data_IF_543697284527
#
_entry.id   IF_543697284527
#
_cell.length_a   1.000
_cell.length_b   1.000
_cell.length_c   1.000
_cell.angle_alpha   90.00
_cell.angle_beta   90.00
_cell.angle_gamma   90.00
#
_symmetry.space_group_name_H-M   'P 1'
#
loop_
_entity.id
_entity.type
_entity.pdbx_description
1 polymer ?
#
# COMPACT_ATOMS: atom_id res chain seq x y z
N UNK A 1 -24.45 -2.38 -19.61
CA UNK A 1 -23.81 -1.13 -19.26
C UNK A 1 -22.45 -0.99 -18.87
N UNK A 2 -21.74 -0.76 -20.28
CA UNK A 2 -20.33 -0.65 -20.47
C UNK A 2 -19.62 0.88 -19.57
N UNK A 3 -19.10 0.55 -18.51
CA UNK A 3 -18.36 1.26 -17.49
C UNK A 3 -17.99 1.91 -16.57
N UNK A 4 -18.22 -0.35 -16.06
CA UNK A 4 -17.92 -0.43 -14.94
C UNK A 4 -16.14 -0.72 -14.36
N UNK A 5 -15.61 -1.08 -15.63
CA UNK A 5 -14.04 -1.45 -15.28
C UNK A 5 -12.75 -0.50 -15.01
N UNK A 6 -13.76 1.28 -15.36
CA UNK A 6 -12.99 2.32 -15.13
C UNK A 6 -12.57 2.84 -13.93
N UNK A 7 -13.15 2.52 -12.68
CA UNK A 7 -12.70 2.86 -11.49
C UNK A 7 -12.47 1.81 -10.25
N UNK A 8 -11.88 0.91 -10.50
CA UNK A 8 -10.66 0.78 -9.48
C UNK A 8 -10.19 2.40 -9.57
N UNK A 9 -9.71 3.03 -8.45
CA UNK A 9 -8.97 3.78 -7.89
C UNK A 9 -7.60 2.94 -7.06
N UNK A 10 -6.83 2.77 -8.32
CA UNK A 10 -5.59 1.54 -8.17
C UNK A 10 -4.49 2.38 -8.10
N UNK A 11 -4.20 1.57 -6.74
CA UNK A 11 -2.78 2.06 -6.65
C UNK A 11 -1.66 2.20 -7.99
N UNK A 12 -1.82 1.85 -9.10
CA UNK A 12 -0.99 1.92 -10.27
C UNK A 12 -1.45 2.76 -10.76
N UNK A 13 -2.69 4.03 -10.52
CA UNK A 13 -2.53 5.20 -10.68
C UNK A 13 -1.22 6.55 -10.27
N UNK A 14 -0.66 5.83 -9.24
CA UNK A 14 -0.07 6.99 -8.38
C UNK A 14 1.24 6.39 -8.10
N UNK A 15 1.67 5.14 -8.43
CA UNK A 15 2.67 3.85 -8.55
C UNK A 15 3.35 3.74 -9.25
N UNK A 16 4.54 3.87 -10.43
CA UNK A 16 4.80 2.63 -11.07
C UNK A 16 5.81 1.86 -10.61
N UNK A 17 6.38 0.96 -10.67
CA UNK A 17 7.26 0.27 -10.12
C UNK A 17 8.59 0.36 -11.36
N UNK A 18 9.86 0.38 -11.38
CA UNK A 18 10.83 0.57 -12.07
C UNK A 18 11.33 -0.88 -11.87
N UNK A 19 10.89 -2.07 -13.09
CA UNK A 19 11.14 -3.55 -12.67
C UNK A 19 12.39 -4.07 -12.00
N UNK A 20 13.51 -3.08 -13.17
CA UNK A 20 15.43 -3.56 -12.52
C UNK A 20 15.27 -2.93 -11.26
N UNK A 21 14.71 -2.50 -10.27
CA UNK A 21 14.85 -2.66 -9.05
C UNK A 21 14.06 -3.87 -7.80
N UNK A 22 13.39 -4.31 -8.49
CA UNK A 22 12.21 -5.30 -7.96
C UNK A 22 13.28 -6.20 -8.26
N UNK A 23 13.60 -6.75 -9.44
CA UNK A 23 13.74 -8.34 -10.39
C UNK A 23 14.87 -9.22 -9.61
N UNK A 24 14.61 -10.39 -9.10
CA UNK A 24 15.78 -11.17 -8.14
C UNK A 24 15.95 -10.81 -7.12
N UNK A 25 15.22 -9.76 -6.68
CA UNK A 25 15.80 -9.00 -5.24
C UNK A 25 15.02 -9.23 -4.02
N UNK A 26 15.47 -9.47 -2.60
CA UNK A 26 14.84 -9.47 -1.56
C UNK A 26 14.67 -8.06 -1.48
N UNK A 27 13.53 -7.02 -1.41
CA UNK A 27 13.32 -6.27 -1.14
C UNK A 27 12.82 -5.40 0.47
N UNK A 28 13.03 -4.30 1.08
CA UNK A 28 12.00 -3.71 2.11
C UNK A 28 11.95 -2.60 1.70
N UNK A 29 10.05 -2.25 1.88
CA UNK A 29 9.51 -1.44 1.63
C UNK A 29 9.39 -0.36 3.18
N UNK A 30 9.75 0.55 2.68
CA UNK A 30 9.46 1.75 3.92
C UNK A 30 8.41 2.10 3.74
N UNK A 31 7.26 2.72 4.49
CA UNK A 31 6.38 3.59 4.27
C UNK A 31 5.67 4.80 5.81
N UNK A 32 5.33 5.31 5.51
CA UNK A 32 5.10 6.78 6.45
C UNK A 32 3.91 5.88 7.80
N UNK A 33 3.13 4.99 7.52
CA UNK A 33 2.26 4.19 8.10
C UNK A 33 1.38 3.50 7.49
N UNK A 34 0.58 2.35 8.37
CA UNK A 34 -0.25 1.29 7.70
C UNK A 34 -1.56 1.66 8.55
N UNK A 35 -2.81 2.44 8.09
CA UNK A 35 -3.83 3.08 8.73
C UNK A 35 -4.89 1.83 8.35
N UNK A 36 -5.61 1.73 6.64
CA UNK A 36 -6.45 0.49 6.31
C UNK A 36 -5.61 -1.14 5.88
N UNK A 37 -4.15 -0.88 5.01
CA UNK A 37 -3.95 -1.82 4.80
C UNK A 37 -4.07 -2.13 3.32
N UNK A 38 -5.09 -1.88 2.82
CA UNK A 38 -5.34 -1.87 1.32
C UNK A 38 -4.23 -1.51 0.57
N UNK A 39 -3.95 0.15 0.56
CA UNK A 39 -2.61 0.54 -0.40
C UNK A 39 -1.32 -0.08 -0.24
N UNK A 40 -0.94 -0.32 0.93
CA UNK A 40 -0.13 -1.17 1.70
C UNK A 40 0.35 -2.74 0.78
N UNK A 41 -0.94 -3.63 0.75
CA UNK A 41 -1.52 -4.71 0.00
C UNK A 41 -1.28 -4.36 -1.66
N UNK A 42 -1.84 -3.42 -1.98
CA UNK A 42 -1.78 -3.24 -3.49
C UNK A 42 -0.04 -2.91 -3.56
N UNK A 43 0.55 -1.91 -2.93
CA UNK A 43 2.27 -2.17 -3.47
C UNK A 43 2.96 -3.17 -3.14
N UNK A 44 2.86 -4.14 -2.26
CA UNK A 44 3.37 -5.51 -2.13
C UNK A 44 2.98 -6.01 -2.93
N UNK A 45 2.03 -6.08 -4.14
CA UNK A 45 1.86 -6.93 -4.96
C UNK A 45 2.31 -6.76 -6.40
N UNK A 46 2.49 -5.18 -6.63
CA UNK A 46 3.00 -4.59 -7.29
C UNK A 46 5.01 -4.80 -7.36
N UNK A 47 5.00 -4.60 -6.41
CA UNK A 47 6.52 -5.52 -6.20
C UNK A 47 7.02 -6.41 -6.17
N UNK A 48 5.96 -7.87 -6.04
CA UNK A 48 5.51 -8.92 -6.49
C UNK A 48 5.75 -8.98 -7.77
N UNK A 49 4.88 -8.26 -8.57
CA UNK A 49 4.51 -8.55 -10.03
C UNK A 49 5.75 -8.34 -10.56
N UNK A 50 6.51 -7.61 -10.47
CA UNK A 50 7.90 -6.62 -11.02
C UNK A 50 9.59 -7.72 -10.31
N UNK A 51 8.76 -9.09 -9.89
CA UNK A 51 9.92 -9.94 -9.53
C UNK A 51 10.65 -10.19 -8.35
N UNK A 52 10.31 -9.47 -7.39
CA UNK A 52 10.74 -9.49 -5.95
C UNK A 52 10.37 -10.74 -5.56
N UNK A 53 11.74 -10.98 -5.05
CA UNK A 53 12.21 -12.72 -4.49
C UNK A 53 11.26 -12.58 -2.87
N UNK A 54 11.59 -11.51 -2.05
CA UNK A 54 11.07 -11.59 -0.97
C UNK A 54 10.61 -10.40 -0.81
N UNK A 55 9.45 -9.55 -0.35
CA UNK A 55 8.97 -8.38 -0.07
C UNK A 55 8.68 -8.32 1.81
N UNK A 56 9.43 -7.33 2.02
CA UNK A 56 8.81 -6.78 3.75
C UNK A 56 8.57 -5.58 3.46
N UNK A 57 8.18 -5.59 4.40
CA UNK A 57 7.80 -3.91 4.64
C UNK A 57 7.44 -3.38 6.40
N UNK A 58 8.08 -2.56 6.28
CA UNK A 58 8.56 -1.61 7.64
C UNK A 58 7.70 -0.48 7.50
N UNK A 59 6.90 -0.05 8.90
CA UNK A 59 6.06 1.23 9.11
C UNK A 59 6.99 1.98 10.07
N UNK A 60 6.75 3.20 9.11
CA UNK A 60 7.85 4.27 10.18
C UNK A 60 7.23 4.60 11.62
N UNK A 61 5.87 4.82 11.47
CA UNK A 61 4.53 4.67 12.59
C UNK A 61 4.73 3.32 13.41
N UNK A 62 4.01 3.12 14.52
CA UNK A 62 3.19 2.50 15.38
C UNK A 62 2.47 1.81 14.84
N UNK A 63 1.71 0.78 15.09
CA UNK A 63 0.27 0.61 14.65
C UNK A 63 -0.78 1.39 14.83
N UNK A 64 -1.45 2.09 13.83
CA UNK A 64 -2.76 2.68 13.90
C UNK A 64 -4.16 1.98 14.63
N UNK A 65 -4.26 1.96 15.75
CA UNK A 65 -5.61 1.16 16.05
C UNK A 65 -6.73 1.98 16.38
N UNK A 66 -6.64 3.02 16.70
CA UNK A 66 -7.26 4.59 17.37
C UNK A 66 -7.50 5.54 16.72
N UNK A 67 -9.10 5.80 16.13
CA UNK A 67 -8.84 6.82 15.30
C UNK A 67 -8.59 8.56 16.01
N UNK A 68 -8.19 9.26 15.53
CA UNK A 68 -7.27 10.95 15.89
C UNK A 68 -9.05 11.20 16.03
N UNK A 69 -9.20 12.16 17.07
CA UNK A 69 -10.44 12.49 17.53
C UNK A 69 -9.82 14.43 17.74
N UNK A 70 -8.79 14.49 17.96
CA UNK A 70 -8.31 16.02 17.88
C UNK A 70 -7.74 16.78 16.39
N UNK A 71 -8.29 16.25 15.34
CA UNK A 71 -7.87 17.09 14.08
C UNK A 71 -7.72 16.69 12.86
N UNK A 72 -7.12 15.58 13.01
CA UNK A 72 -6.61 14.47 11.98
C UNK A 72 -7.45 13.71 11.40
N UNK A 73 -8.25 13.29 10.34
CA UNK A 73 -9.10 12.75 9.31
C UNK A 73 -8.39 11.43 9.70
N UNK A 74 -9.18 10.09 9.90
CA UNK A 74 -9.33 9.18 10.16
C UNK A 74 -10.15 8.07 10.06
N UNK A 75 -10.00 6.79 9.62
CA UNK A 75 -11.19 5.94 9.44
C UNK A 75 -12.02 5.55 10.86
N UNK A 76 -13.08 5.55 10.61
CA UNK A 76 -13.71 4.94 11.83
C UNK A 76 -13.10 3.06 12.32
N UNK A 77 -12.60 3.28 13.51
CA UNK A 77 -12.04 2.38 14.24
C UNK A 77 -12.53 0.41 13.66
N UNK A 78 -13.83 0.79 13.37
CA UNK A 78 -13.91 -1.14 12.07
C UNK A 78 -12.90 -0.75 10.76
N UNK A 79 -12.34 0.40 10.37
CA UNK A 79 -12.08 0.35 8.96
C UNK A 79 -10.36 0.21 9.21
N UNK A 80 -9.79 0.54 10.24
CA UNK A 80 -8.51 0.89 10.62
C UNK A 80 -8.55 -0.68 10.28
#
# INVERSE_FOLDING_TARGET
MQGQKVRKKSVRYKLNPLKYEFLNKNVLLVDDSIVRGTTSREIVQMARDSGANKVYFASASPPIRFPNIYGIDMPTKKNL
#
